data_IF_800710408820
#
_entry.id   IF_800710408820
#
_cell.length_a   1.000
_cell.length_b   1.000
_cell.length_c   1.000
_cell.angle_alpha   90.00
_cell.angle_beta   90.00
_cell.angle_gamma   90.00
#
_symmetry.space_group_name_H-M   'P 1'
#
loop_
_entity.id
_entity.type
_entity.pdbx_description
1 polymer ?
#
# COMPACT_ATOMS: atom_id res chain seq x y z
N UNK A 1 -6.90 -19.98 18.73
CA UNK A 1 -6.00 -19.29 17.62
C UNK A 1 -5.01 -19.79 17.58
N UNK A 2 -4.32 -20.65 16.44
CA UNK A 2 -2.84 -20.92 16.53
C UNK A 2 -2.13 -19.36 16.07
N UNK A 3 -0.93 -19.58 16.66
CA UNK A 3 0.23 -18.56 15.86
C UNK A 3 0.12 -18.36 14.70
N UNK A 4 -0.60 -19.74 14.11
CA UNK A 4 -0.26 -19.27 12.57
C UNK A 4 -1.15 -18.81 12.03
N UNK A 5 -2.53 -18.60 12.49
CA UNK A 5 -3.84 -18.14 12.34
C UNK A 5 -3.20 -16.28 11.93
N UNK A 6 -2.09 -16.29 13.40
CA UNK A 6 -2.04 -14.74 13.07
C UNK A 6 -1.34 -14.16 11.74
N UNK A 7 -0.22 -15.27 11.23
CA UNK A 7 0.35 -14.96 10.39
C UNK A 7 -0.30 -14.99 8.76
N UNK A 8 -1.42 -15.85 8.41
CA UNK A 8 -2.08 -15.94 7.50
C UNK A 8 -2.70 -14.54 7.39
N UNK A 9 -3.66 -14.26 8.50
CA UNK A 9 -4.27 -13.01 8.57
C UNK A 9 -3.33 -11.98 8.04
N UNK A 10 -2.34 -11.68 9.07
CA UNK A 10 -1.44 -10.88 8.36
C UNK A 10 -1.13 -10.46 7.06
N UNK A 11 -0.79 -11.88 6.42
CA UNK A 11 -0.43 -12.45 5.18
C UNK A 11 -1.98 -11.63 3.72
N UNK A 12 -3.10 -11.74 4.28
CA UNK A 12 -4.39 -11.40 3.39
C UNK A 12 -4.18 -9.65 3.70
N UNK A 13 -3.52 -9.08 4.53
CA UNK A 13 -3.37 -7.69 5.13
C UNK A 13 -2.28 -7.32 4.23
N UNK A 14 -1.21 -7.99 3.92
CA UNK A 14 -0.04 -7.62 3.14
C UNK A 14 -0.76 -7.53 1.44
N UNK A 15 -1.50 -8.87 1.21
CA UNK A 15 -1.54 -8.81 -0.09
C UNK A 15 -2.26 -8.09 -0.70
N UNK A 16 -3.65 -7.76 0.08
CA UNK A 16 -4.83 -6.68 0.38
C UNK A 16 -3.97 -5.00 0.01
N UNK A 17 -2.93 -4.85 0.54
CA UNK A 17 -2.02 -3.55 0.48
C UNK A 17 -1.43 -3.63 -0.82
N UNK A 18 -0.71 -4.62 -0.99
CA UNK A 18 0.12 -4.36 -2.37
C UNK A 18 -0.67 -4.43 -3.66
N UNK A 19 -1.83 -5.44 -3.78
CA UNK A 19 -3.01 -5.18 -4.78
C UNK A 19 -3.23 -3.76 -5.18
N UNK A 20 -3.93 -3.35 -4.49
CA UNK A 20 -4.40 -1.70 -4.22
C UNK A 20 -3.36 -1.18 -4.55
N UNK A 21 -1.86 -1.01 -4.02
CA UNK A 21 -0.82 -0.33 -4.60
C UNK A 21 -0.56 -0.31 -5.80
N UNK A 22 -0.41 -1.36 -6.24
CA UNK A 22 -0.15 -2.08 -7.85
C UNK A 22 -1.39 -1.52 -8.67
N UNK A 23 -2.27 -1.73 -8.21
CA UNK A 23 -3.57 -0.71 -9.16
C UNK A 23 -3.24 0.70 -9.08
N UNK A 24 -3.28 1.06 -8.03
CA UNK A 24 -2.41 2.20 -8.06
C UNK A 24 -1.56 2.98 -9.00
N UNK A 25 -0.56 1.99 -8.79
CA UNK A 25 0.86 2.56 -9.38
C UNK A 25 0.42 2.09 -11.04
N UNK A 26 -0.47 1.55 -11.34
CA UNK A 26 -0.89 1.19 -12.88
C UNK A 26 -1.51 1.97 -13.75
N UNK A 27 -2.26 2.77 -12.93
CA UNK A 27 -2.87 3.71 -13.50
C UNK A 27 -2.78 4.83 -13.27
N UNK A 28 -2.10 5.57 -12.19
CA UNK A 28 -1.88 6.70 -11.45
C UNK A 28 -0.09 6.52 -11.22
N UNK A 29 0.80 6.03 -11.42
CA UNK A 29 2.17 6.03 -11.30
C UNK A 29 3.08 6.94 -12.02
N UNK A 30 4.11 7.12 -12.46
CA UNK A 30 4.77 7.96 -13.63
C UNK A 30 5.16 7.92 -14.68
N UNK A 31 4.78 6.59 -14.88
CA UNK A 31 5.30 5.61 -16.45
C UNK A 31 4.06 5.77 -17.28
N UNK A 32 3.07 6.36 -16.69
CA UNK A 32 2.06 6.72 -17.81
C UNK A 32 1.19 8.06 -17.93
N UNK A 33 2.16 8.91 -17.34
CA UNK A 33 1.40 10.34 -17.13
C UNK A 33 0.77 11.07 -18.11
N UNK A 34 1.58 10.93 -19.19
CA UNK A 34 1.40 11.32 -20.55
C UNK A 34 -0.27 10.76 -20.47
N UNK A 35 -0.23 9.41 -20.78
CA UNK A 35 -1.80 8.89 -21.24
C UNK A 35 -2.76 8.69 -20.19
N UNK A 36 -2.44 9.12 -19.04
CA UNK A 36 -3.29 9.25 -17.79
C UNK A 36 -3.97 10.81 -18.40
N UNK A 37 -3.66 11.73 -19.12
CA UNK A 37 -3.82 13.14 -18.88
C UNK A 37 -4.39 13.16 -20.05
N UNK A 38 -4.43 12.21 -21.16
CA UNK A 38 -4.98 12.76 -22.67
C UNK A 38 -5.66 11.14 -22.72
N UNK A 39 -5.93 10.05 -22.16
CA UNK A 39 -7.00 9.28 -21.67
C UNK A 39 -7.76 9.48 -20.76
N UNK A 40 -7.51 8.87 -20.13
CA UNK A 40 -7.68 8.47 -18.79
C UNK A 40 -8.51 9.27 -18.21
N UNK A 41 -8.48 10.63 -17.58
CA UNK A 41 -8.70 11.59 -17.27
C UNK A 41 -9.85 12.02 -17.89
N UNK A 42 -9.88 12.33 -19.15
CA UNK A 42 -10.40 12.65 -20.32
C UNK A 42 -11.89 11.85 -20.75
N UNK A 43 -11.51 10.69 -20.55
CA UNK A 43 -13.00 9.15 -20.49
C UNK A 43 -13.46 9.48 -19.32
N UNK A 44 -13.56 9.82 -18.44
CA UNK A 44 -14.32 10.20 -17.14
C UNK A 44 -13.80 11.35 -15.91
N UNK A 45 -13.41 12.58 -16.01
CA UNK A 45 -12.50 12.46 -15.09
C UNK A 45 -13.13 12.84 -13.48
N UNK A 46 -14.18 12.92 -13.36
CA UNK A 46 -15.14 12.87 -12.14
C UNK A 46 -14.58 11.08 -11.19
N UNK A 47 -14.84 10.28 -12.06
CA UNK A 47 -14.14 8.87 -11.44
C UNK A 47 -13.14 8.68 -11.39
N UNK A 48 -12.10 8.42 -12.22
CA UNK A 48 -11.10 9.01 -11.77
C UNK A 48 -10.30 9.57 -10.67
N UNK A 49 -10.81 10.70 -10.78
CA UNK A 49 -9.85 11.75 -9.23
C UNK A 49 -10.61 11.02 -8.19
N UNK A 50 -11.81 10.22 -7.79
CA UNK A 50 -12.82 10.12 -7.22
C UNK A 50 -11.75 8.75 -7.08
N UNK A 51 -11.23 7.90 -7.90
CA UNK A 51 -11.04 5.99 -7.60
C UNK A 51 -9.36 6.48 -7.39
N UNK A 52 -8.72 7.13 -7.84
CA UNK A 52 -7.11 7.84 -7.50
C UNK A 52 -6.72 8.29 -5.52
N UNK A 53 -8.01 9.09 -5.56
CA UNK A 53 -8.11 9.34 -3.89
C UNK A 53 -8.55 8.59 -3.45
N UNK A 54 -9.53 7.76 -3.33
CA UNK A 54 -9.91 6.57 -2.34
C UNK A 54 -8.94 5.78 -2.81
N UNK A 55 -8.10 4.92 -3.15
CA UNK A 55 -7.34 4.08 -3.02
C UNK A 55 -5.84 4.49 -2.65
N UNK A 56 -5.46 5.73 -2.84
CA UNK A 56 -4.26 6.32 -1.82
C UNK A 56 -4.79 6.28 -0.47
N UNK A 57 -5.87 6.60 -0.15
CA UNK A 57 -6.22 6.78 0.99
C UNK A 57 -6.51 5.74 1.59
N UNK A 58 -6.93 4.31 0.82
CA UNK A 58 -7.17 3.25 1.53
C UNK A 58 -5.67 2.33 1.32
N UNK A 59 -4.37 2.56 0.89
CA UNK A 59 -3.33 2.05 1.12
C UNK A 59 -2.27 2.62 2.50
N UNK A 60 -2.45 4.18 2.49
CA UNK A 60 -2.82 4.60 3.58
C UNK A 60 -2.87 4.37 5.01
N UNK A 61 -4.38 3.83 5.01
CA UNK A 61 -5.15 3.24 6.14
C UNK A 61 -4.61 1.76 6.64
N UNK A 62 -4.54 1.32 5.13
CA UNK A 62 -4.09 -0.32 5.74
C UNK A 62 -2.57 -0.38 6.16
N UNK A 63 -1.64 0.35 5.73
CA UNK A 63 -0.37 0.65 6.36
C UNK A 63 -0.31 0.96 7.38
N UNK A 64 -0.97 2.54 7.50
CA UNK A 64 -1.38 2.36 9.17
C UNK A 64 -1.84 1.71 10.14
N UNK A 65 -2.79 0.67 9.87
CA UNK A 65 -3.38 -0.21 10.42
C UNK A 65 -1.74 -1.33 11.00
N UNK A 66 -1.65 -1.68 10.25
CA UNK A 66 -0.44 -2.72 10.25
C UNK A 66 0.60 -2.48 10.60
N UNK A 67 0.95 -0.64 11.23
CA UNK A 67 2.17 -0.09 12.07
C UNK A 67 1.41 0.39 13.36
N UNK A 68 0.10 0.03 13.44
CA UNK A 68 -0.58 0.14 14.76
C UNK A 68 0.22 -0.53 16.29
N UNK A 69 -0.06 -0.07 17.49
CA UNK A 69 0.40 -0.81 18.67
C UNK A 69 -0.15 -2.19 18.76
N UNK A 70 0.51 -2.86 19.56
CA UNK A 70 -0.45 -4.32 19.24
C UNK A 70 -1.98 -4.38 20.07
N UNK A 71 -2.30 -3.17 20.73
CA UNK A 71 -3.58 -2.56 21.83
C UNK A 71 -4.04 -1.71 20.66
N UNK A 72 -4.92 -1.18 20.94
CA UNK A 72 -5.73 -0.08 21.20
C UNK A 72 -7.13 -0.35 21.97
N UNK A 73 -7.30 0.60 23.16
CA UNK A 73 -8.39 0.79 23.95
C UNK A 73 -8.79 -0.64 24.31
N UNK A 74 -7.56 -1.59 25.19
CA UNK A 74 -7.87 -3.02 25.30
C UNK A 74 -8.20 -3.88 24.04
N UNK A 75 -8.58 -3.36 23.06
CA UNK A 75 -8.43 -4.71 21.28
C UNK A 75 -7.07 -5.07 20.93
N UNK A 76 -6.98 -6.15 20.84
CA UNK A 76 -5.90 -6.69 20.59
C UNK A 76 -5.60 -5.95 18.70
N UNK A 77 -4.75 -5.68 18.27
CA UNK A 77 -4.53 -5.00 16.83
C UNK A 77 -3.86 -6.56 15.96
N UNK A 78 -3.91 -6.74 14.50
CA UNK A 78 -3.53 -7.81 13.85
C UNK A 78 -2.72 -6.36 13.49
N UNK A 79 -1.35 -6.19 13.82
CA UNK A 79 -0.34 -4.96 13.94
C UNK A 79 0.94 -5.96 13.54
N UNK A 80 2.24 -5.35 13.06
CA UNK A 80 3.73 -5.75 12.79
C UNK A 80 4.43 -6.20 13.97
N UNK A 81 3.56 -5.01 15.40
CA UNK A 81 4.12 -5.69 16.84
C UNK A 81 3.58 -6.88 17.02
N UNK A 82 2.60 -6.80 17.08
CA UNK A 82 2.08 -8.13 17.52
C UNK A 82 2.62 -9.10 16.53
N UNK A 83 2.94 -9.81 15.97
CA UNK A 83 3.05 -10.41 14.97
C UNK A 83 5.00 -10.72 15.41
N UNK A 84 5.73 -9.23 15.75
CA UNK A 84 6.88 -9.94 16.14
C UNK A 84 7.36 -10.53 17.42
N UNK A 85 6.06 -9.86 18.12
CA UNK A 85 5.87 -10.25 19.83
C UNK A 85 5.16 -11.80 20.25
N UNK A 86 4.33 -12.16 19.09
CA UNK A 86 4.05 -13.58 18.75
C UNK A 86 4.89 -14.61 18.67
N UNK A 87 6.03 -14.18 17.98
CA UNK A 87 6.65 -15.55 16.80
C UNK A 87 8.53 -15.35 17.38
N UNK A 88 8.71 -14.10 18.52
CA UNK A 88 9.96 -14.29 19.56
C UNK A 88 10.05 -15.75 19.97
N UNK A 89 11.02 -16.01 20.94
CA UNK A 89 12.55 -15.60 20.03
C UNK A 89 12.80 -15.65 18.65
N UNK A 90 13.54 -15.17 17.85
CA UNK A 90 14.16 -15.25 16.51
C UNK A 90 15.67 -15.63 16.76
N UNK A 91 15.76 -15.94 15.57
CA UNK A 91 17.57 -16.47 15.44
C UNK A 91 17.96 -15.02 15.15
N UNK A 92 19.50 -14.88 15.30
CA UNK A 92 20.45 -13.28 15.50
C UNK A 92 20.27 -13.11 14.04
N UNK A 93 20.12 -13.92 13.29
CA UNK A 93 20.61 -13.51 11.61
C UNK A 93 18.74 -12.73 10.95
N UNK A 94 17.75 -13.40 11.59
CA UNK A 94 16.40 -13.17 11.54
C UNK A 94 16.11 -11.31 12.14
N UNK A 95 16.63 -11.71 13.72
CA UNK A 95 16.18 -10.43 14.29
C UNK A 95 17.06 -9.56 13.72
N UNK A 96 18.34 -9.42 12.80
CA UNK A 96 18.81 -8.17 12.24
C UNK A 96 18.23 -7.88 11.25
N UNK A 97 17.88 -8.58 10.71
CA UNK A 97 16.87 -8.28 9.01
C UNK A 97 15.11 -7.47 10.07
N UNK A 98 14.57 -8.28 10.64
CA UNK A 98 13.87 -7.57 11.29
C UNK A 98 13.79 -5.79 11.96
N UNK A 99 14.94 -5.83 12.87
CA UNK A 99 15.43 -4.30 13.00
C UNK A 99 15.48 -3.29 12.14
N UNK A 100 16.51 -3.61 11.68
CA UNK A 100 16.85 -2.99 10.31
C UNK A 100 15.15 -2.55 9.52
N UNK A 101 14.32 -3.81 8.81
CA UNK A 101 13.41 -2.89 8.46
C UNK A 101 12.31 -2.56 9.03
N UNK A 102 12.43 -2.32 10.64
CA UNK A 102 11.46 -1.53 11.21
C UNK A 102 12.18 -0.28 11.46
N UNK A 103 13.40 0.27 10.67
CA UNK A 103 14.25 1.52 11.01
C UNK A 103 14.19 2.35 10.10
N UNK A 104 13.84 1.15 8.55
CA UNK A 104 13.51 1.83 7.66
C UNK A 104 12.05 1.98 7.40
N UNK A 105 10.89 1.23 7.91
CA UNK A 105 9.11 1.51 7.97
C UNK A 105 9.22 3.02 8.55
N UNK A 106 9.88 3.11 10.13
CA UNK A 106 9.77 4.42 10.93
C UNK A 106 10.46 5.52 10.11
N UNK A 107 11.66 5.41 9.02
CA UNK A 107 12.01 6.53 8.61
C UNK A 107 11.03 7.30 7.55
N UNK A 108 10.57 6.18 6.44
CA UNK A 108 9.23 6.51 6.04
C UNK A 108 7.97 7.00 6.15
N UNK A 109 7.67 6.29 7.83
CA UNK A 109 5.81 6.11 7.93
C UNK A 109 5.14 8.06 7.95
N UNK A 110 6.52 8.92 8.88
CA UNK A 110 5.99 9.68 9.60
C UNK A 110 4.95 10.73 8.50
N UNK A 111 4.99 10.90 7.83
CA UNK A 111 4.31 11.56 6.84
C UNK A 111 2.77 10.94 6.25
N UNK A 112 2.97 9.62 6.05
CA UNK A 112 1.89 8.54 6.01
C UNK A 112 0.89 8.53 6.64
N UNK A 113 1.39 8.65 8.53
CA UNK A 113 0.58 9.00 9.50
C UNK A 113 0.03 10.24 9.66
N UNK A 114 0.81 11.25 9.80
CA UNK A 114 0.19 12.53 9.37
C UNK A 114 -1.08 12.59 8.24
N UNK A 115 -1.11 11.76 7.27
CA UNK A 115 -2.16 11.80 6.23
C UNK A 115 -3.09 11.40 6.92
N UNK A 116 -3.31 10.04 7.58
CA UNK A 116 -4.26 9.30 8.00
C UNK A 116 -4.53 10.22 9.60
N UNK A 117 -4.17 10.60 10.20
CA UNK A 117 -4.40 11.25 11.50
C UNK A 117 -5.08 12.39 10.96
N UNK A 118 -4.88 13.51 10.19
CA UNK A 118 -5.16 14.71 9.61
C UNK A 118 -6.72 14.93 8.85
N UNK A 119 -6.37 13.99 8.01
CA UNK A 119 -7.07 13.59 6.88
C UNK A 119 -8.00 12.43 6.36
N UNK A 120 -7.84 11.61 6.89
CA UNK A 120 -8.49 9.93 6.84
C UNK A 120 -9.35 9.66 7.95
N UNK A 121 -9.04 9.70 9.16
CA UNK A 121 -9.69 9.64 10.45
C UNK A 121 -10.44 10.60 10.99
N UNK A 122 -9.60 11.72 11.09
CA UNK A 122 -10.30 12.50 12.08
C UNK A 122 -10.85 13.90 11.43
N UNK A 123 -10.78 14.25 9.94
CA UNK A 123 -11.29 15.42 9.71
C UNK A 123 -10.92 16.47 10.33
N UNK A 124 -9.29 16.46 10.53
CA UNK A 124 -8.77 17.55 11.08
C UNK A 124 -9.03 18.84 10.55
N UNK A 125 -9.71 20.16 11.59
CA UNK A 125 -10.09 21.45 11.07
C UNK A 125 -9.26 22.40 10.30
N UNK A 126 -8.18 22.50 10.99
CA UNK A 126 -6.95 23.44 10.58
C UNK A 126 -6.25 22.51 9.03
N UNK A 127 -6.23 21.48 9.02
CA UNK A 127 -5.97 20.65 7.77
C UNK A 127 -7.13 21.14 6.84
N UNK A 128 -8.30 20.72 6.90
CA UNK A 128 -9.68 21.00 6.41
C UNK A 128 -9.48 22.80 5.45
N UNK A 129 -8.82 23.19 6.42
CA UNK A 129 -8.78 25.23 6.04
C UNK A 129 -7.89 25.15 5.09
N UNK A 130 -7.06 24.52 5.66
CA UNK A 130 -5.30 24.78 4.92
C UNK A 130 -4.82 24.07 4.32
N UNK A 131 -5.37 22.97 3.66
CA UNK A 131 -4.83 22.04 2.98
C UNK A 131 -3.15 21.87 2.54
N UNK A 132 -2.67 22.13 4.19
CA UNK A 132 -1.37 21.85 4.41
C UNK A 132 -0.82 20.58 4.84
N UNK A 133 -0.75 19.24 3.67
CA UNK A 133 -0.30 17.78 3.87
C UNK A 133 1.23 17.61 3.49
N UNK A 134 1.94 16.95 4.14
CA UNK A 134 3.57 16.96 3.20
C UNK A 134 3.00 15.92 2.19
N UNK A 135 3.44 16.30 1.05
CA UNK A 135 3.24 15.25 -0.34
C UNK A 135 4.05 13.88 0.48
N UNK A 136 3.63 12.93 -0.26
CA UNK A 136 4.36 11.66 0.38
C UNK A 136 4.90 11.08 -1.38
N UNK A 137 6.13 10.87 -1.29
CA UNK A 137 7.05 10.29 -2.35
C UNK A 137 6.33 9.18 -2.40
N UNK A 138 6.21 8.24 -3.99
CA UNK A 138 5.79 7.02 -4.66
C UNK A 138 7.23 6.18 -3.48
N UNK A 139 8.38 6.41 -3.76
CA UNK A 139 9.23 5.83 -3.01
C UNK A 139 9.25 5.70 -1.46
N UNK A 140 8.42 6.16 -1.12
CA UNK A 140 8.45 6.19 0.66
C UNK A 140 7.09 5.26 1.34
N UNK A 141 5.99 5.59 -0.10
CA UNK A 141 5.10 4.11 0.15
C UNK A 141 5.58 2.64 -0.28
N UNK A 142 6.31 2.66 -1.01
CA UNK A 142 7.06 1.45 -1.51
C UNK A 142 7.81 1.06 -0.83
N UNK A 143 9.17 1.62 -0.07
CA UNK A 143 9.76 1.45 1.14
C UNK A 143 8.93 0.97 2.25
N UNK A 144 7.92 1.01 2.67
CA UNK A 144 7.10 0.75 3.91
C UNK A 144 6.69 -0.53 3.87
N UNK A 145 5.64 -0.85 2.35
CA UNK A 145 5.33 -2.35 1.72
C UNK A 145 6.56 -3.28 1.32
N UNK A 146 7.59 -2.66 0.77
CA UNK A 146 8.74 -3.87 0.95
C UNK A 146 9.95 -4.27 2.22
N UNK A 147 9.37 -3.38 3.44
CA UNK A 147 10.17 -3.36 4.53
C UNK A 147 8.79 -4.73 5.26
N UNK A 148 7.34 -4.13 5.35
CA UNK A 148 6.53 -5.02 6.02
C UNK A 148 6.65 -6.41 5.11
N UNK A 149 6.88 -6.55 4.10
CA UNK A 149 7.09 -7.60 3.00
C UNK A 149 7.99 -8.27 3.65
N UNK A 150 9.20 -7.95 4.00
CA UNK A 150 10.59 -8.52 4.31
C UNK A 150 10.85 -9.02 6.11
N UNK A 151 9.96 -8.48 6.69
CA UNK A 151 9.68 -8.46 7.97
C UNK A 151 8.71 -9.84 8.08
N UNK A 152 7.43 -10.00 6.86
CA UNK A 152 6.88 -11.15 6.90
C UNK A 152 7.33 -12.40 6.51
N UNK A 153 8.04 -12.64 5.56
CA UNK A 153 9.10 -13.31 4.55
C UNK A 153 9.99 -13.78 5.85
N UNK A 154 11.52 -13.11 6.43
CA UNK A 154 11.90 -13.50 7.27
C UNK A 154 11.03 -14.09 8.39
N UNK A 155 10.15 -13.88 9.45
CA UNK A 155 9.22 -14.56 10.02
C UNK A 155 8.79 -15.66 9.73
N UNK A 156 8.58 -15.73 8.34
CA UNK A 156 7.52 -16.72 7.80
C UNK A 156 9.20 -18.40 7.49
N UNK A 157 10.22 -17.75 7.39
CA UNK A 157 11.47 -18.50 6.80
C UNK A 157 11.86 -18.95 8.39
N UNK A 158 12.26 -18.04 9.15
CA UNK A 158 12.82 -18.39 10.41
C UNK A 158 11.91 -19.38 11.39
N UNK A 159 10.68 -19.24 11.12
CA UNK A 159 9.65 -20.00 11.65
C UNK A 159 9.04 -21.36 10.91
N UNK A 160 8.71 -21.28 9.72
CA UNK A 160 8.49 -22.38 8.93
C UNK A 160 9.06 -22.73 7.92
N UNK A 161 10.11 -22.19 7.45
CA UNK A 161 10.87 -22.55 6.28
C UNK A 161 10.72 -22.42 5.11
N UNK A 162 9.46 -21.77 5.08
CA UNK A 162 9.06 -21.18 3.64
C UNK A 162 8.78 -19.53 3.33
N UNK A 163 9.20 -18.98 1.71
CA UNK A 163 8.93 -17.86 1.73
C UNK A 163 7.84 -17.47 0.93
N UNK A 164 6.93 -16.68 1.29
CA UNK A 164 6.21 -16.31 -0.03
C UNK A 164 6.30 -15.29 -0.77
N UNK A 165 6.35 -15.58 -2.19
CA UNK A 165 6.35 -14.19 -3.49
C UNK A 165 4.58 -13.86 -3.25
N UNK A 166 4.84 -12.18 -3.11
CA UNK A 166 3.47 -11.61 -3.25
C UNK A 166 3.14 -11.05 -4.73
N UNK A 167 2.06 -11.49 -4.72
CA UNK A 167 1.31 -11.64 -6.38
C UNK A 167 1.69 -10.40 -7.74
N UNK A 168 1.21 -9.55 -6.91
CA UNK A 168 0.76 -8.41 -8.30
C UNK A 168 2.81 -8.00 -9.20
N UNK A 169 3.40 -8.18 -8.83
CA UNK A 169 4.84 -8.19 -9.38
C UNK A 169 4.87 -9.03 -10.93
N UNK A 170 4.14 -9.92 -10.85
CA UNK A 170 4.11 -11.42 -11.73
C UNK A 170 3.04 -10.94 -12.82
N UNK A 171 1.66 -10.26 -12.49
CA UNK A 171 0.94 -10.39 -13.63
C UNK A 171 1.58 -9.76 -14.90
N UNK A 172 0.94 -10.70 -16.14
CA UNK A 172 0.85 -10.59 -17.23
C UNK A 172 0.39 -8.83 -17.93
N UNK A 173 0.93 -8.55 -18.60
CA UNK A 173 0.82 -7.15 -18.85
C UNK A 173 -0.83 -6.60 -19.23
N UNK A 174 -1.01 -7.94 -20.10
CA UNK A 174 -2.79 -7.62 -20.38
C UNK A 174 -3.94 -7.77 -18.99
N UNK A 175 -3.25 -8.09 -18.13
CA UNK A 175 -3.81 -7.94 -16.88
C UNK A 175 -3.31 -6.95 -15.53
N UNK A 176 -2.69 -6.22 -16.08
CA UNK A 176 -2.05 -5.34 -15.07
C UNK A 176 -3.30 -3.82 -15.38
N UNK A 177 -3.45 -3.34 -14.56
CA UNK A 177 -4.47 -2.20 -14.72
C UNK A 177 -3.94 -1.17 -16.03
N UNK A 178 -2.52 -0.87 -16.48
CA UNK A 178 -2.36 -0.39 -17.39
C UNK A 178 -3.22 -0.37 -18.77
N UNK A 179 -3.91 -1.63 -18.77
CA UNK A 179 -3.96 -2.38 -19.99
C UNK A 179 -5.88 -1.41 -20.55
N UNK A 180 -6.30 -0.92 -18.95
CA UNK A 180 -7.09 0.08 -18.94
C UNK A 180 -7.19 0.62 -20.17
N UNK A 181 -5.56 1.52 -19.81
CA UNK A 181 -5.25 2.50 -20.85
C UNK A 181 -5.42 2.10 -22.00
N UNK A 182 -5.29 0.89 -22.70
CA UNK A 182 -5.50 0.55 -24.15
C UNK A 182 -6.60 0.86 -24.53
N UNK A 183 -7.89 -0.13 -23.26
CA UNK A 183 -9.23 -0.13 -23.75
C UNK A 183 -9.59 1.09 -24.16
N UNK A 184 -9.49 2.56 -22.76
CA UNK A 184 -9.99 3.70 -23.27
C UNK A 184 -9.63 4.49 -24.77
N UNK A 185 -8.51 4.23 -24.12
CA UNK A 185 -7.53 4.83 -26.32
C UNK A 185 -8.45 4.28 -26.93
N UNK A 186 -8.19 2.85 -27.03
CA UNK A 186 -9.13 2.38 -28.33
C UNK A 186 -10.82 2.94 -28.48
N UNK A 187 -11.21 2.63 -26.93
CA UNK A 187 -12.65 3.64 -27.71
C UNK A 187 -12.87 5.03 -27.42
N UNK A 188 -11.87 5.50 -27.03
CA UNK A 188 -11.97 7.46 -27.50
C UNK A 188 -11.64 7.37 -29.06
N UNK A 189 -11.03 6.55 -29.37
CA UNK A 189 -10.74 6.63 -31.01
C UNK A 189 -11.77 6.46 -31.76
N UNK A 190 -12.06 5.46 -31.19
CA UNK A 190 -13.75 4.58 -32.10
C UNK A 190 -14.82 5.58 -32.03
N UNK A 191 -14.84 6.63 -30.85
CA UNK A 191 -15.95 7.67 -30.48
C UNK A 191 -15.81 9.10 -31.32
N UNK A 192 -14.31 9.07 -31.92
CA UNK A 192 -13.76 10.17 -32.47
C UNK A 192 -13.60 11.21 -31.40
N UNK A 193 -13.32 11.01 -29.96
CA UNK A 193 -13.34 11.50 -28.78
C UNK A 193 -11.40 12.06 -28.88
N UNK A 194 -10.90 11.72 -29.83
CA UNK A 194 -9.20 11.85 -29.56
C UNK A 194 -9.05 13.51 -29.32
N UNK A 195 -8.09 13.67 -28.62
CA UNK A 195 -7.28 14.70 -28.10
C UNK A 195 -6.73 15.75 -29.40
N UNK A 196 -7.61 16.47 -29.95
CA UNK A 196 -6.27 17.25 -30.42
C UNK A 196 -4.85 17.92 -29.93
#
# INVERSE_FOLDING_TARGET
MSQFDILEAFKKELWDLENHWYLFLDLYGHEHKKRRREVLFPSHPLLFDTIKLRLHDHVLLIISRLLDPEKTCGKHNLSLKTLISTYKPFSSEALEVIENAQSDILANFTKIKTHRNKRISHNDLTNKLNFDLPTIPIKEIESVIDSLELVFNTISIDKRNRSHEFFPRNLDDNYKAGHLLDILEAGRKALGLDVR
#
